data_IF_872407304804
#
_entry.id   IF_872407304804
#
_cell.length_a   1.000
_cell.length_b   1.000
_cell.length_c   1.000
_cell.angle_alpha   90.00
_cell.angle_beta   90.00
_cell.angle_gamma   90.00
#
_symmetry.space_group_name_H-M   'P 1'
#
loop_
_entity.id
_entity.type
_entity.pdbx_description
1 polymer ?
#
# COMPACT_ATOMS: atom_id res chain seq x y z
N UNK A 1 19.43 -13.14 -3.75
CA UNK A 1 19.90 -12.78 -4.92
C UNK A 1 19.93 -13.30 -6.46
N UNK A 2 19.42 -12.44 -7.44
CA UNK A 2 19.41 -13.37 -8.70
C UNK A 2 20.10 -14.47 -8.89
N UNK A 3 20.86 -15.15 -8.80
CA UNK A 3 21.74 -16.29 -8.75
C UNK A 3 21.26 -17.55 -7.79
N UNK A 4 20.91 -16.97 -6.91
CA UNK A 4 20.33 -18.10 -6.25
C UNK A 4 19.19 -18.11 -6.16
N UNK A 5 18.29 -17.66 -7.09
CA UNK A 5 16.85 -17.67 -7.42
C UNK A 5 17.47 -18.72 -8.62
N UNK A 6 18.36 -18.35 -9.72
CA UNK A 6 18.13 -18.65 -10.69
C UNK A 6 18.99 -20.43 -10.63
N UNK A 7 19.97 -20.84 -9.55
CA UNK A 7 20.44 -22.01 -9.01
C UNK A 7 18.60 -22.63 -8.58
N UNK A 8 17.87 -22.24 -7.89
CA UNK A 8 17.20 -22.60 -7.54
C UNK A 8 15.73 -23.33 -8.66
N UNK A 9 16.00 -21.94 -9.64
CA UNK A 9 14.91 -22.56 -10.58
C UNK A 9 15.37 -23.82 -11.46
N UNK A 10 16.63 -23.87 -11.56
CA UNK A 10 17.93 -24.75 -12.37
C UNK A 10 17.32 -26.17 -11.33
N UNK A 11 17.56 -26.19 -10.17
CA UNK A 11 17.26 -27.44 -9.37
C UNK A 11 15.59 -28.19 -9.29
N UNK A 12 14.80 -26.90 -9.60
CA UNK A 12 13.37 -27.22 -9.35
C UNK A 12 12.82 -27.74 -10.78
N UNK A 13 13.78 -27.86 -11.60
CA UNK A 13 13.66 -27.61 -13.53
C UNK A 13 14.52 -28.76 -13.74
N UNK A 14 15.79 -29.50 -12.84
CA UNK A 14 15.77 -30.67 -13.38
C UNK A 14 15.77 -32.07 -13.27
N UNK A 15 15.11 -32.72 -14.24
CA UNK A 15 14.61 -34.09 -13.92
C UNK A 15 13.16 -33.62 -14.54
N UNK A 16 12.65 -32.76 -14.71
CA UNK A 16 11.20 -32.11 -15.38
C UNK A 16 11.03 -32.20 -16.76
N UNK A 17 10.30 -32.51 -17.32
CA UNK A 17 10.14 -32.45 -18.66
C UNK A 17 8.47 -31.83 -19.09
N UNK A 18 8.26 -30.64 -20.12
CA UNK A 18 6.75 -30.13 -19.72
C UNK A 18 7.10 -28.59 -19.59
N UNK A 19 6.01 -27.58 -20.08
CA UNK A 19 5.76 -26.14 -19.15
C UNK A 19 6.24 -25.80 -17.61
N UNK A 20 6.72 -25.09 -17.31
CA UNK A 20 7.13 -24.41 -16.33
C UNK A 20 6.38 -23.18 -16.34
N UNK A 21 5.39 -22.90 -15.49
CA UNK A 21 5.19 -21.48 -14.63
C UNK A 21 6.32 -21.06 -13.27
N UNK A 22 6.40 -19.66 -14.11
CA UNK A 22 7.14 -18.85 -12.62
C UNK A 22 6.31 -18.00 -11.80
N UNK A 23 6.38 -18.13 -10.73
CA UNK A 23 6.15 -16.86 -9.74
C UNK A 23 6.78 -16.57 -9.24
N UNK A 24 7.67 -14.77 -9.87
CA UNK A 24 8.02 -14.09 -9.21
C UNK A 24 7.57 -13.02 -8.34
N UNK A 25 7.84 -12.70 -7.21
CA UNK A 25 6.46 -12.41 -6.08
C UNK A 25 7.33 -10.90 -5.51
N UNK A 26 7.30 -9.98 -5.41
CA UNK A 26 7.41 -8.80 -4.52
C UNK A 26 8.68 -8.01 -5.26
N UNK A 27 9.04 -8.29 -6.79
CA UNK A 27 9.93 -7.41 -7.84
C UNK A 27 10.01 -6.21 -7.25
N UNK A 28 11.31 -5.83 -7.14
CA UNK A 28 11.24 -4.46 -6.86
C UNK A 28 12.25 -3.67 -7.90
N UNK A 29 13.02 -4.67 -8.19
CA UNK A 29 13.85 -3.73 -10.01
C UNK A 29 13.55 -4.92 -10.80
N UNK A 30 13.70 -4.78 -12.61
CA UNK A 30 13.03 -5.47 -13.53
C UNK A 30 14.65 -6.41 -13.64
N UNK A 31 15.96 -6.18 -13.23
CA UNK A 31 17.11 -6.58 -13.73
C UNK A 31 17.30 -8.01 -12.45
N UNK A 32 16.68 -7.81 -11.51
CA UNK A 32 16.30 -9.10 -10.42
C UNK A 32 15.33 -10.44 -10.93
N UNK A 33 14.93 -10.11 -12.01
CA UNK A 33 14.16 -10.92 -12.81
C UNK A 33 14.31 -10.79 -14.67
N UNK A 34 15.07 -10.03 -15.03
CA UNK A 34 15.49 -10.35 -16.21
C UNK A 34 16.53 -11.72 -16.76
N UNK A 35 17.36 -12.22 -15.80
CA UNK A 35 17.64 -13.26 -15.93
C UNK A 35 17.11 -14.34 -15.76
N UNK A 36 16.09 -14.52 -15.17
CA UNK A 36 15.25 -15.44 -14.46
C UNK A 36 14.01 -15.85 -15.41
N UNK A 37 13.85 -14.70 -16.34
CA UNK A 37 12.75 -15.26 -17.26
C UNK A 37 13.03 -16.69 -18.17
N UNK A 38 11.60 -17.21 -18.58
CA UNK A 38 12.04 -18.46 -19.57
C UNK A 38 12.11 -17.95 -20.97
N UNK A 39 12.99 -18.04 -21.82
CA UNK A 39 12.97 -18.67 -23.04
C UNK A 39 12.31 -19.10 -23.75
N UNK A 40 11.89 -20.48 -23.08
CA UNK A 40 11.29 -21.57 -23.71
C UNK A 40 9.74 -21.21 -24.27
N UNK A 41 9.55 -21.66 -25.51
CA UNK A 41 8.09 -21.21 -26.27
C UNK A 41 6.77 -21.78 -25.37
N UNK A 42 6.35 -22.63 -24.29
CA UNK A 42 5.62 -23.46 -23.80
C UNK A 42 5.46 -22.81 -22.08
N UNK A 43 7.05 -22.05 -21.63
CA UNK A 43 7.04 -22.05 -20.08
C UNK A 43 6.38 -20.43 -20.41
N UNK A 44 6.07 -19.89 -18.95
CA UNK A 44 5.34 -18.87 -18.10
C UNK A 44 6.05 -18.26 -17.47
N UNK A 45 6.20 -17.01 -17.13
CA UNK A 45 6.29 -16.13 -15.68
C UNK A 45 4.98 -14.97 -15.30
N UNK A 46 4.79 -15.41 -14.35
CA UNK A 46 3.61 -14.03 -13.65
C UNK A 46 5.29 -13.53 -12.90
N UNK A 47 4.73 -12.28 -12.64
CA UNK A 47 5.63 -11.56 -12.19
C UNK A 47 4.57 -10.47 -11.02
N UNK A 48 5.37 -10.50 -9.80
CA UNK A 48 4.04 -9.52 -9.20
C UNK A 48 5.26 -8.04 -8.64
N UNK A 49 4.51 -7.03 -8.71
CA UNK A 49 5.16 -5.62 -8.22
C UNK A 49 4.87 -4.86 -7.52
N UNK A 50 5.52 -3.57 -6.82
CA UNK A 50 4.80 -2.44 -6.23
C UNK A 50 4.84 -1.54 -7.29
N UNK A 51 5.84 -1.76 -8.48
CA UNK A 51 6.14 -0.68 -9.50
C UNK A 51 5.63 -1.31 -10.89
N UNK A 52 5.72 -0.37 -11.52
CA UNK A 52 5.34 -0.87 -13.13
C UNK A 52 6.49 -1.37 -13.72
N UNK A 53 7.80 -1.93 -13.17
CA UNK A 53 8.65 -2.26 -14.06
C UNK A 53 8.76 -1.98 -15.61
N UNK A 54 8.41 -1.04 -16.28
CA UNK A 54 7.87 -0.69 -16.97
C UNK A 54 9.12 -0.92 -18.71
N UNK A 55 10.43 -0.76 -17.74
CA UNK A 55 11.47 -1.26 -18.48
C UNK A 55 11.73 -2.76 -18.74
N UNK A 56 11.23 -3.55 -17.96
CA UNK A 56 10.67 -4.93 -18.04
C UNK A 56 9.85 -5.23 -19.36
N UNK A 57 8.75 -4.66 -19.00
CA UNK A 57 7.81 -5.03 -20.67
C UNK A 57 8.33 -4.26 -22.15
N UNK A 58 8.95 -3.35 -21.74
CA UNK A 58 9.79 -2.71 -22.85
C UNK A 58 10.74 -3.69 -23.54
N UNK A 59 11.38 -5.06 -22.79
CA UNK A 59 12.46 -5.64 -22.94
C UNK A 59 11.76 -7.02 -23.65
N UNK A 60 10.94 -7.30 -22.82
CA UNK A 60 10.51 -8.95 -22.90
C UNK A 60 9.12 -8.87 -23.00
N UNK A 61 8.09 -7.97 -23.19
CA UNK A 61 6.74 -7.56 -23.37
C UNK A 61 6.03 -8.54 -22.39
N UNK A 62 4.78 -8.95 -22.39
CA UNK A 62 3.94 -9.47 -21.74
C UNK A 62 2.91 -8.43 -21.73
N UNK A 63 1.94 -9.07 -20.36
CA UNK A 63 0.28 -7.89 -20.14
C UNK A 63 0.81 -7.47 -18.88
N UNK A 64 0.27 -6.29 -18.24
CA UNK A 64 0.64 -5.38 -16.88
C UNK A 64 -1.26 -6.15 -16.92
N UNK A 65 -1.09 -6.77 -15.42
CA UNK A 65 -2.98 -6.57 -14.90
C UNK A 65 -2.57 -5.60 -13.62
N UNK A 66 -3.25 -4.32 -13.57
CA UNK A 66 -3.00 -3.69 -12.30
C UNK A 66 -4.18 -4.18 -11.65
N UNK A 67 -3.90 -4.15 -10.72
CA UNK A 67 -4.63 -4.46 -9.44
C UNK A 67 -5.03 -3.42 -8.55
N UNK A 68 -6.33 -2.70 -8.56
CA UNK A 68 -6.93 -2.00 -7.87
C UNK A 68 -7.77 -1.98 -6.64
N UNK A 69 -7.91 -1.30 -5.32
CA UNK A 69 -9.13 -1.68 -4.56
C UNK A 69 -9.74 -2.28 -4.79
N UNK A 70 -10.51 -2.91 -4.00
CA UNK A 70 -12.18 -3.18 -4.30
C UNK A 70 -13.12 -2.16 -4.46
N UNK A 71 -14.13 -2.48 -5.08
CA UNK A 71 -15.60 -2.11 -5.45
C UNK A 71 -16.31 -1.63 -4.20
N UNK A 72 -17.40 -1.23 -3.74
CA UNK A 72 -17.88 -1.10 -3.00
C UNK A 72 -18.86 -2.82 -2.60
N UNK A 73 -19.11 -3.28 -4.27
CA UNK A 73 -19.62 -4.33 -3.98
C UNK A 73 -18.77 -5.73 -4.11
N UNK A 74 -17.50 -5.51 -4.52
CA UNK A 74 -16.71 -7.06 -3.77
C UNK A 74 -16.34 -6.95 -2.73
N UNK A 75 -15.88 -5.52 -2.07
CA UNK A 75 -16.00 -5.21 -0.51
C UNK A 75 -16.67 -5.97 0.06
N UNK A 76 -18.35 -5.92 -0.14
CA UNK A 76 -19.39 -6.63 0.57
C UNK A 76 -19.68 -7.96 0.31
N UNK A 77 -18.94 -8.79 -1.25
CA UNK A 77 -19.22 -10.12 -1.25
C UNK A 77 -17.63 -10.32 -0.62
N UNK A 78 -16.68 -9.92 -0.55
CA UNK A 78 -15.57 -10.67 0.32
C UNK A 78 -16.48 -10.50 2.08
N UNK A 79 -16.64 -9.77 2.68
CA UNK A 79 -17.35 -9.74 3.87
C UNK A 79 -18.34 -11.21 3.88
N UNK A 80 -19.08 -11.00 2.72
CA UNK A 80 -20.18 -12.51 2.93
C UNK A 80 -19.24 -13.74 2.80
N UNK A 81 -18.53 -13.53 2.10
CA UNK A 81 -17.71 -14.74 2.00
C UNK A 81 -16.44 -15.38 3.41
N UNK A 82 -16.12 -14.40 3.93
CA UNK A 82 -15.47 -14.52 5.13
C UNK A 82 -16.61 -14.79 6.43
N UNK A 83 -17.78 -14.04 6.91
CA UNK A 83 -17.89 -13.62 7.70
C UNK A 83 -19.53 -14.06 7.85
N UNK A 84 -19.76 -14.99 6.22
CA UNK A 84 -21.19 -15.66 6.05
C UNK A 84 -21.89 -14.82 5.65
N UNK A 85 -22.92 -15.51 4.53
CA UNK A 85 -24.12 -14.26 4.00
C UNK A 85 -25.05 -13.78 5.14
N UNK A 86 -25.82 -14.94 5.65
CA UNK A 86 -26.62 -14.63 7.13
C UNK A 86 -25.64 -13.34 8.18
N UNK A 87 -25.58 -13.46 8.62
CA UNK A 87 -24.75 -11.77 9.05
C UNK A 87 -24.44 -10.64 8.17
N UNK A 88 -23.95 -10.85 7.59
CA UNK A 88 -23.78 -9.81 6.92
C UNK A 88 -24.87 -9.00 5.82
N UNK A 89 -25.91 -9.92 5.32
CA UNK A 89 -27.23 -9.49 4.94
C UNK A 89 -28.09 -9.40 6.11
N UNK A 90 -27.97 -9.30 7.34
CA UNK A 90 -28.47 -9.14 8.51
C UNK A 90 -28.42 -7.58 8.63
N UNK A 91 -27.07 -7.33 8.62
CA UNK A 91 -26.59 -5.64 8.77
C UNK A 91 -26.10 -4.98 7.67
N UNK A 92 -26.72 -5.34 6.48
CA UNK A 92 -26.11 -5.15 4.91
C UNK A 92 -25.68 -3.38 5.16
N UNK A 93 -26.11 -2.67 5.89
CA UNK A 93 -25.98 -1.38 5.68
C UNK A 93 -24.78 -1.25 6.35
N UNK A 94 -24.67 -1.58 7.56
CA UNK A 94 -23.24 -1.49 8.37
C UNK A 94 -22.36 -2.18 7.67
N UNK A 95 -22.11 -3.74 6.95
CA UNK A 95 -21.50 -4.39 6.50
C UNK A 95 -21.25 -3.11 5.49
N UNK A 96 -21.88 -2.41 4.57
CA UNK A 96 -21.39 -1.13 3.89
C UNK A 96 -20.12 0.30 4.53
N UNK A 97 -20.84 0.25 5.12
CA UNK A 97 -20.17 1.08 6.73
C UNK A 97 -18.66 0.44 7.00
N UNK A 98 -18.59 -1.04 7.21
CA UNK A 98 -17.19 -1.42 7.52
C UNK A 98 -16.46 -1.31 6.14
N UNK A 99 -16.75 -1.60 4.91
CA UNK A 99 -15.93 -1.78 3.76
C UNK A 99 -15.60 -0.16 3.55
N UNK A 100 -16.58 0.92 3.92
CA UNK A 100 -15.99 2.37 3.41
C UNK A 100 -14.74 2.96 4.77
N UNK A 101 -15.22 2.12 5.88
CA UNK A 101 -13.96 2.06 6.82
C UNK A 101 -12.97 1.79 6.45
N UNK A 102 -13.00 0.69 5.90
CA UNK A 102 -11.35 0.20 5.56
C UNK A 102 -11.18 0.55 3.89
N UNK A 103 -11.39 1.46 3.62
CA UNK A 103 -11.31 2.25 2.33
C UNK A 103 -11.31 1.29 0.86
N UNK A 104 -12.33 0.22 1.08
CA UNK A 104 -12.51 -0.76 0.71
C UNK A 104 -10.61 -1.32 0.16
N UNK A 105 -10.24 -1.33 1.03
CA UNK A 105 -8.79 -1.87 0.44
C UNK A 105 -8.62 -3.26 0.96
N UNK A 106 -7.91 -4.09 -0.10
CA UNK A 106 -7.68 -5.95 0.54
C UNK A 106 -7.09 -5.77 1.56
N UNK A 107 -5.99 -5.25 2.23
CA UNK A 107 -5.38 -5.83 3.27
C UNK A 107 -6.21 -5.31 4.87
N UNK A 108 -7.04 -4.20 4.57
CA UNK A 108 -7.68 -3.63 5.49
C UNK A 108 -8.72 -4.22 5.59
N UNK A 109 -9.19 -5.03 4.89
CA UNK A 109 -10.49 -5.80 5.20
C UNK A 109 -10.71 -6.94 5.51
N UNK A 110 -9.20 -8.33 4.70
CA UNK A 110 -8.65 -8.98 5.63
C UNK A 110 -8.28 -8.79 7.23
N UNK A 111 -7.21 -7.93 7.48
CA UNK A 111 -7.44 -7.27 8.63
C UNK A 111 -8.92 -7.34 9.83
N UNK A 112 -9.86 -6.39 9.32
CA UNK A 112 -10.70 -6.37 10.37
C UNK A 112 -11.87 -7.88 9.71
N UNK A 113 -11.96 -7.95 8.73
CA UNK A 113 -12.41 -9.52 8.42
C UNK A 113 -11.92 -10.56 9.27
N UNK A 114 -10.95 -11.27 9.93
CA UNK A 114 -10.50 -11.75 10.63
C UNK A 114 -10.44 -11.85 12.54
N UNK A 115 -10.61 -9.86 12.37
CA UNK A 115 -10.88 -9.52 13.58
C UNK A 115 -12.49 -9.93 13.98
N UNK A 116 -13.39 -9.49 13.48
CA UNK A 116 -14.69 -9.80 13.31
C UNK A 116 -15.24 -11.78 13.36
N UNK A 117 -14.30 -12.17 12.82
CA UNK A 117 -14.38 -14.23 12.56
C UNK A 117 -13.98 -14.25 13.82
N UNK A 118 -13.16 -13.67 14.80
CA UNK A 118 -13.00 -14.64 16.15
C UNK A 118 -13.53 -13.13 17.20
N UNK A 119 -14.73 -12.18 16.93
CA UNK A 119 -15.45 -12.04 17.43
C UNK A 119 -17.31 -11.88 17.40
N UNK A 120 -17.80 -13.03 17.41
CA UNK A 120 -19.22 -12.76 16.47
C UNK A 120 -19.92 -12.40 17.17
N UNK A 121 -19.79 -11.83 18.32
CA UNK A 121 -20.79 -11.17 19.00
C UNK A 121 -20.52 -9.89 18.94
N UNK A 122 -19.21 -9.09 18.49
CA UNK A 122 -19.65 -7.59 17.75
C UNK A 122 -20.10 -7.30 16.34
N UNK A 123 -21.09 -6.55 16.60
CA UNK A 123 -21.78 -6.22 15.73
C UNK A 123 -20.91 -5.47 14.37
N UNK A 124 -21.91 -5.70 13.19
CA UNK A 124 -21.11 -4.78 12.09
C UNK A 124 -21.14 -3.47 12.23
N UNK A 125 -22.20 -2.65 12.96
CA UNK A 125 -22.47 -1.36 13.12
C UNK A 125 -20.96 -0.76 14.01
N UNK A 126 -21.15 -1.44 14.96
CA UNK A 126 -19.93 -1.21 16.55
C UNK A 126 -18.74 -1.03 15.79
N UNK A 127 -18.65 -2.08 14.83
CA UNK A 127 -17.27 -2.29 13.85
C UNK A 127 -16.74 -1.13 13.40
N UNK A 128 -17.92 -0.37 12.35
CA UNK A 128 -17.67 0.27 11.62
C UNK A 128 -17.70 1.28 12.18
N UNK A 129 -18.19 1.77 13.66
CA UNK A 129 -17.67 3.07 14.53
C UNK A 129 -16.90 3.01 14.61
N UNK A 130 -16.66 1.85 15.63
CA UNK A 130 -14.98 1.63 16.08
C UNK A 130 -13.46 1.73 14.95
N UNK A 131 -13.79 1.43 13.83
CA UNK A 131 -12.75 1.69 12.33
C UNK A 131 -12.88 3.09 12.04
N UNK A 132 -13.80 3.65 12.18
CA UNK A 132 -14.05 5.07 11.96
C UNK A 132 -13.59 5.76 12.36
N UNK A 133 -13.29 5.79 13.74
CA UNK A 133 -12.95 6.79 14.70
C UNK A 133 -10.89 6.87 14.58
N UNK A 134 -10.48 5.86 14.37
CA UNK A 134 -9.02 5.72 13.88
C UNK A 134 -8.74 4.23 12.64
N UNK A 135 -9.07 4.63 11.68
CA UNK A 135 -8.28 3.89 10.43
C UNK A 135 -7.23 3.31 10.19
N UNK A 136 -6.23 4.21 10.78
CA UNK A 136 -4.75 3.71 10.52
C UNK A 136 -4.28 3.08 11.73
N UNK A 137 -4.79 3.49 12.92
CA UNK A 137 -4.09 2.41 14.35
C UNK A 137 -5.08 1.45 14.97
N UNK A 138 -6.27 1.33 13.94
CA UNK A 138 -7.32 0.31 14.31
C UNK A 138 -7.00 -1.23 13.26
N UNK A 139 -6.87 -0.52 12.42
CA UNK A 139 -6.18 -1.70 11.02
C UNK A 139 -5.14 -2.00 11.51
N UNK A 140 -4.64 -2.72 12.29
CA UNK A 140 -3.77 -3.94 13.12
C UNK A 140 -4.56 -4.91 13.54
N UNK A 141 -3.46 -6.21 13.28
CA UNK A 141 -3.63 -7.46 13.88
C UNK A 141 -2.42 -7.69 15.01
N UNK A 142 -2.69 -7.59 16.10
CA UNK A 142 -1.58 -8.22 17.03
C UNK A 142 -0.75 -9.07 16.75
N UNK A 143 1.24 -8.79 16.50
CA UNK A 143 1.52 -10.15 16.30
C UNK A 143 1.66 -10.48 15.11
N UNK A 144 1.28 -9.96 14.24
CA UNK A 144 1.66 -10.31 13.05
C UNK A 144 2.00 -8.52 11.75
N UNK A 145 3.04 -7.80 12.28
CA UNK A 145 3.49 -6.46 11.09
C UNK A 145 2.90 -6.93 9.75
N UNK A 146 3.02 -7.66 9.25
CA UNK A 146 2.22 -7.59 7.99
C UNK A 146 0.81 -7.88 7.69
N UNK A 147 0.17 -8.03 8.70
CA UNK A 147 -1.06 -7.42 9.34
C UNK A 147 -1.52 -6.37 9.66
N UNK A 148 -0.77 -5.35 9.77
CA UNK A 148 -1.13 -3.93 10.40
C UNK A 148 -0.90 -2.80 8.94
N UNK A 149 -2.09 -1.95 8.93
CA UNK A 149 -1.88 -0.99 7.79
C UNK A 149 -1.06 0.35 8.04
N UNK A 150 -1.02 0.67 9.49
CA UNK A 150 0.53 1.51 9.80
C UNK A 150 1.70 0.84 9.47
N UNK A 151 2.08 -0.17 9.91
CA UNK A 151 3.44 -0.75 9.75
C UNK A 151 3.63 -0.80 8.30
N UNK A 152 2.58 -1.78 7.12
CA UNK A 152 3.03 -1.97 5.97
C UNK A 152 3.17 -0.55 5.19
N UNK A 153 2.34 0.65 5.78
CA UNK A 153 2.65 1.92 4.75
C UNK A 153 4.02 2.89 5.76
N UNK A 154 4.25 2.52 6.57
CA UNK A 154 5.21 2.81 7.50
C UNK A 154 6.50 2.45 6.73
N UNK A 155 6.66 1.25 6.31
CA UNK A 155 8.04 0.23 5.72
C UNK A 155 7.71 0.66 4.09
N UNK A 156 6.67 1.33 3.57
CA UNK A 156 6.62 1.88 2.61
C UNK A 156 7.18 3.06 2.14
N UNK A 157 6.70 3.84 3.18
CA UNK A 157 7.20 5.32 3.32
C UNK A 157 9.16 5.27 3.60
N UNK A 158 9.19 4.60 4.66
CA UNK A 158 10.53 4.11 4.80
C UNK A 158 11.52 3.63 3.52
N UNK A 159 11.19 3.39 2.31
CA UNK A 159 11.39 2.93 1.46
C UNK A 159 12.15 3.85 0.12
N UNK A 160 11.05 5.16 0.41
CA UNK A 160 11.05 6.64 -0.44
C UNK A 160 12.32 7.39 -0.30
N UNK A 161 13.13 7.76 -1.27
CA UNK A 161 13.71 8.84 -1.16
C UNK A 161 12.76 10.21 0.26
N UNK A 162 14.25 11.06 0.37
CA UNK A 162 13.51 11.65 1.30
C UNK A 162 12.52 12.93 0.90
N UNK A 163 12.79 12.79 -0.25
CA UNK A 163 12.09 14.36 -0.91
C UNK A 163 10.51 13.72 -1.31
N UNK A 164 11.24 12.18 -1.47
CA UNK A 164 9.10 11.29 -2.17
C UNK A 164 8.86 11.29 -0.70
N UNK A 165 9.52 11.51 0.24
CA UNK A 165 8.79 11.11 1.53
C UNK A 165 8.33 12.68 2.12
N UNK A 166 8.89 13.52 2.00
CA UNK A 166 8.21 14.59 2.14
C UNK A 166 6.92 14.89 1.23
N UNK A 167 6.81 14.65 -0.10
CA UNK A 167 5.62 15.07 -0.89
C UNK A 167 4.81 13.78 -0.23
N UNK A 168 4.66 12.78 -0.29
CA UNK A 168 3.67 11.78 0.69
C UNK A 168 3.00 12.53 1.72
N UNK A 169 3.62 13.32 2.65
CA UNK A 169 3.39 13.59 3.92
C UNK A 169 2.49 14.72 3.79
N UNK A 170 3.05 16.09 2.37
CA UNK A 170 2.63 16.90 2.19
C UNK A 170 1.25 16.44 1.31
N UNK A 171 1.03 15.60 0.47
CA UNK A 171 -0.14 15.15 -0.20
C UNK A 171 -0.86 15.14 0.98
N UNK A 172 -0.80 14.24 1.88
CA UNK A 172 -1.66 14.13 3.03
C UNK A 172 -2.78 15.33 3.55
N UNK A 173 -2.14 16.30 3.58
CA UNK A 173 -2.66 17.48 4.00
C UNK A 173 -3.78 18.04 3.13
N UNK A 174 -3.88 18.18 1.76
CA UNK A 174 -4.59 18.66 0.75
C UNK A 174 -6.15 17.97 1.45
N UNK A 175 -6.80 18.72 1.07
CA UNK A 175 -8.11 19.03 1.63
C UNK A 175 -9.33 17.55 0.88
N UNK A 176 -10.38 16.72 1.11
CA UNK A 176 -10.55 16.03 0.78
C UNK A 176 -11.67 16.36 -0.40
N UNK A 177 -11.77 17.58 -0.41
CA UNK A 177 -12.28 17.82 -2.05
C UNK A 177 -10.88 17.16 -3.16
N UNK A 178 -9.54 17.10 -2.75
CA UNK A 178 -8.38 16.57 -4.02
C UNK A 178 -8.84 14.82 -4.40
N UNK A 179 -10.72 14.21 -3.65
CA UNK A 179 -10.72 13.11 -4.21
C UNK A 179 -10.90 12.50 -5.35
N UNK A 180 -11.30 13.32 -6.73
CA UNK A 180 -11.51 12.72 -7.76
C UNK A 180 -10.06 13.13 -8.22
N UNK A 181 -8.96 13.27 -8.48
CA UNK A 181 -7.36 13.39 -8.43
C UNK A 181 -6.94 14.67 -8.80
N UNK A 182 -5.87 14.98 -8.80
CA UNK A 182 -5.07 16.32 -8.94
C UNK A 182 -3.73 16.28 -9.85
N UNK A 183 -3.82 17.19 -11.00
CA UNK A 183 -2.98 17.55 -11.84
C UNK A 183 -1.23 17.74 -10.99
N UNK A 184 -0.30 17.93 -11.87
CA UNK A 184 1.58 18.02 -11.12
C UNK A 184 1.23 19.66 -11.39
N UNK A 185 -0.20 20.67 -11.93
CA UNK A 185 0.00 21.54 -11.64
C UNK A 185 -0.48 22.20 -10.33
N UNK A 186 -1.45 21.66 -9.68
CA UNK A 186 -2.02 21.48 -8.73
C UNK A 186 -1.35 20.99 -7.32
N UNK A 187 -0.29 20.09 -8.08
CA UNK A 187 0.73 20.01 -6.71
C UNK A 187 2.06 20.58 -6.30
N UNK A 188 2.47 21.70 -7.93
CA UNK A 188 3.57 22.72 -7.44
C UNK A 188 3.55 23.24 -5.81
N UNK A 189 2.38 24.08 -5.50
CA UNK A 189 2.33 24.80 -4.56
C UNK A 189 2.90 23.86 -3.22
N UNK A 190 1.93 22.37 -3.02
CA UNK A 190 1.70 21.80 -2.15
C UNK A 190 3.25 21.07 -2.01
N UNK A 191 4.00 20.39 -2.95
CA UNK A 191 5.17 19.66 -2.92
C UNK A 191 6.36 21.20 -2.80
N UNK A 192 6.03 22.25 -2.77
CA UNK A 192 7.16 23.47 -2.77
C UNK A 192 8.18 23.01 -3.82
N UNK A 193 7.78 22.64 -4.81
CA UNK A 193 8.09 22.46 -6.35
C UNK A 193 8.58 23.60 -6.85
N UNK A 194 9.47 23.76 -7.81
CA UNK A 194 10.09 24.72 -8.38
C UNK A 194 9.59 25.27 -9.70
N UNK A 195 9.08 23.49 -10.46
CA UNK A 195 8.04 23.90 -11.73
C UNK A 195 7.30 22.69 -11.60
N UNK A 196 6.36 22.36 -12.25
CA UNK A 196 5.05 21.75 -12.70
C UNK A 196 6.32 20.42 -13.05
N UNK A 197 7.40 19.87 -13.87
CA UNK A 197 8.18 18.87 -13.90
C UNK A 197 8.63 18.50 -13.01
N UNK A 198 9.27 19.16 -11.57
CA UNK A 198 9.87 18.68 -10.77
C UNK A 198 8.43 17.85 -9.71
N UNK A 199 7.41 18.33 -10.02
CA UNK A 199 6.18 18.21 -8.93
C UNK A 199 5.79 16.74 -10.03
N UNK A 200 5.30 16.51 -11.51
CA UNK A 200 5.25 15.52 -11.93
C UNK A 200 5.98 14.48 -11.81
N UNK A 201 7.28 14.57 -11.55
CA UNK A 201 9.03 13.70 -11.21
C UNK A 201 8.69 13.06 -9.73
N UNK A 202 8.32 13.66 -8.64
CA UNK A 202 7.58 13.13 -7.26
C UNK A 202 6.72 12.31 -7.39
N UNK A 203 5.40 12.88 -8.48
CA UNK A 203 3.67 12.63 -8.95
C UNK A 203 4.21 10.70 -8.81
N UNK A 204 5.26 10.56 -10.27
CA UNK A 204 5.27 9.66 -10.65
C UNK A 204 6.32 8.54 -9.59
N UNK A 205 7.26 9.02 -9.42
CA UNK A 205 7.66 8.01 -8.42
C UNK A 205 7.13 7.64 -6.70
N UNK A 206 5.78 8.55 -6.63
CA UNK A 206 5.22 8.25 -5.66
C UNK A 206 3.88 6.83 -6.46
N UNK A 207 3.25 7.25 -7.51
CA UNK A 207 2.85 6.23 -8.52
C UNK A 207 3.72 4.94 -8.77
N UNK A 208 4.62 5.21 -8.91
CA UNK A 208 5.49 4.08 -9.04
C UNK A 208 5.97 3.14 -7.45
N UNK A 209 5.99 3.74 -6.69
CA UNK A 209 6.05 3.36 -5.24
C UNK A 209 4.42 2.66 -5.22
N UNK A 210 3.45 2.86 -5.52
CA UNK A 210 1.75 2.10 -5.12
C UNK A 210 1.24 2.95 -4.36
N UNK A 211 1.79 3.80 -4.21
CA UNK A 211 1.42 4.71 -3.12
C UNK A 211 0.18 5.92 -3.89
N UNK A 212 0.14 6.37 -5.06
CA UNK A 212 -0.87 7.12 -5.42
C UNK A 212 -1.03 6.06 -6.76
N UNK A 213 -2.25 6.40 -7.16
CA UNK A 213 -3.03 5.91 -8.07
C UNK A 213 -3.39 6.40 -9.30
N UNK A 214 -3.28 6.04 -10.97
CA UNK A 214 -3.63 7.10 -12.11
C UNK A 214 -2.43 7.83 -11.85
N UNK A 215 -2.31 8.74 -12.87
CA UNK A 215 -1.67 9.55 -13.63
C UNK A 215 -1.99 9.51 -15.21
N UNK A 216 -0.93 10.34 -15.95
CA UNK A 216 -1.15 10.43 -16.94
C UNK A 216 -1.38 9.57 -18.24
N UNK A 217 -2.45 9.88 -18.61
CA UNK A 217 -2.83 11.05 -19.14
C UNK A 217 -3.99 11.30 -18.19
N UNK A 218 -4.50 10.70 -17.00
CA UNK A 218 -5.45 10.82 -16.13
C UNK A 218 -4.70 11.49 -14.69
N UNK A 219 -5.80 12.18 -13.81
CA UNK A 219 -5.46 12.82 -12.82
C UNK A 219 -4.99 11.44 -11.70
N UNK A 220 -3.72 12.02 -10.74
CA UNK A 220 -3.52 11.25 -9.79
C UNK A 220 -4.34 11.18 -8.64
N UNK A 221 -4.28 10.15 -7.53
CA UNK A 221 -5.44 9.35 -6.82
C UNK A 221 -4.71 9.23 -5.60
N UNK A 222 -4.82 9.93 -4.64
CA UNK A 222 -4.25 9.11 -3.51
C UNK A 222 -5.49 8.75 -2.54
N UNK A 223 -5.10 7.15 -2.74
CA UNK A 223 -6.17 6.65 -1.59
C UNK A 223 -6.38 6.79 -0.21
N UNK A 224 -7.71 6.63 0.49
CA UNK A 224 -8.04 7.47 1.31
C UNK A 224 -7.24 6.85 2.55
N UNK A 225 -6.86 5.78 2.65
CA UNK A 225 -6.33 4.94 3.39
C UNK A 225 -4.69 5.47 3.66
N UNK A 226 -4.18 5.89 2.24
CA UNK A 226 -2.65 6.40 2.32
C UNK A 226 -3.28 7.53 2.77
N UNK A 227 -3.71 9.00 2.36
CA UNK A 227 -4.12 10.16 3.35
C UNK A 227 -4.17 9.96 4.20
N UNK A 228 -4.57 9.06 5.15
CA UNK A 228 -5.26 9.10 6.38
C UNK A 228 -3.63 8.83 7.25
N UNK A 229 -2.80 7.65 6.45
CA UNK A 229 -2.00 7.55 7.27
C UNK A 229 -0.69 8.74 6.88
N UNK A 230 -0.69 9.15 5.85
CA UNK A 230 0.35 10.53 5.37
C UNK A 230 -0.23 11.56 6.65
N UNK A 231 -1.19 11.81 6.94
CA UNK A 231 -1.94 12.78 7.66
C UNK A 231 -1.21 12.57 9.34
N UNK A 232 -1.67 11.66 9.55
CA UNK A 232 -0.90 10.99 10.90
C UNK A 232 0.88 11.13 11.24
N UNK A 233 1.46 10.52 10.03
CA UNK A 233 2.47 10.25 10.08
C UNK A 233 3.59 11.87 9.73
N UNK A 234 2.80 13.02 9.83
CA UNK A 234 3.28 14.28 9.13
C UNK A 234 2.89 14.73 10.19
N UNK A 235 1.73 14.53 11.13
CA UNK A 235 1.50 15.26 12.39
C UNK A 235 2.45 14.98 13.29
N UNK A 236 2.84 13.61 12.94
CA UNK A 236 4.06 13.19 14.27
C UNK A 236 5.23 13.84 14.12
N UNK A 237 5.19 13.57 12.57
CA UNK A 237 7.50 13.95 12.39
C UNK A 237 7.46 16.13 12.61
N UNK A 238 6.16 16.45 12.51
CA UNK A 238 5.84 17.92 12.91
C UNK A 238 6.39 18.41 14.66
N UNK A 239 5.32 17.59 15.02
CA UNK A 239 5.81 17.20 16.33
C UNK A 239 7.03 17.06 17.46
N UNK A 240 8.07 16.07 16.46
CA UNK A 240 9.30 15.93 17.02
C UNK A 240 10.14 16.75 16.71
N UNK A 241 9.69 17.73 15.63
CA UNK A 241 10.57 18.62 15.32
C UNK A 241 10.55 20.41 16.03
N UNK A 242 9.54 20.12 16.98
CA UNK A 242 9.00 21.27 17.90
C UNK A 242 9.38 21.12 19.03
N UNK A 243 10.13 20.03 19.65
CA UNK A 243 10.68 20.06 21.22
C UNK A 243 11.98 20.00 20.89
N UNK A 244 12.55 21.50 20.90
CA UNK A 244 13.67 22.09 21.60
C UNK A 244 14.18 21.54 22.88
N UNK A 245 15.56 21.41 23.19
CA UNK A 245 16.26 20.91 24.24
C UNK A 245 15.27 21.39 25.14
N UNK A 246 15.43 20.13 26.69
CA UNK A 246 16.18 20.05 27.70
C UNK A 246 17.28 20.01 28.17
N UNK A 247 18.21 20.38 29.02
CA UNK A 247 19.32 19.89 29.48
C UNK A 247 19.13 18.99 30.45
N UNK A 248 19.32 17.60 30.38
CA UNK A 248 19.05 16.95 31.99
C UNK A 248 20.02 17.29 32.87
N UNK A 249 19.78 18.21 34.25
CA UNK A 249 20.89 18.20 34.77
C UNK A 249 21.47 17.44 35.63
N UNK A 250 22.16 16.46 35.65
CA UNK A 250 23.16 16.33 36.41
C UNK A 250 22.87 16.78 37.85
N UNK A 251 22.67 15.73 39.07
CA UNK A 251 22.91 16.00 40.19
C UNK A 251 23.97 15.32 40.70
N UNK A 252 25.14 16.42 41.14
CA UNK A 252 26.31 16.02 41.81
C UNK A 252 25.96 14.84 43.40
N UNK A 253 26.57 13.38 43.20
CA UNK A 253 26.73 13.64 44.68
C UNK A 253 28.23 13.33 44.86
N UNK A 254 28.49 13.82 45.38
CA UNK A 254 29.70 13.68 46.37
C UNK A 254 29.95 13.57 47.70
N UNK A 255 29.97 12.46 48.19
CA UNK A 255 30.55 11.90 49.40
C UNK A 255 28.94 11.81 50.53
#
# INVERSE_FOLDING_TARGET
PADEAAAEIAAARAGRDGPVLLVLDDVVDADQVRPLLPTGTDDAAIVTSRRWLAGLVATHGGRVHRLDAFGPAESLELLRSVLGATRVDAEQAAARRVGAACGHFPLALRITTAWLSTRPGLGLAEAADWLAEDPVGRLSLPGDPRMSVREVLGAALERLEERSADALLRLGTLEDTCTDGFGADDAVSVLDAAEPEEAAALLDRLADAGLLEDGPPGPYRMHALVRSFARHAGGARGSAGSHGLRPTRRHAQKV
#
